data_IF_767428751329
#
_entry.id   IF_767428751329
#
_cell.length_a   1.000
_cell.length_b   1.000
_cell.length_c   1.000
_cell.angle_alpha   90.00
_cell.angle_beta   90.00
_cell.angle_gamma   90.00
#
_symmetry.space_group_name_H-M   'P 1'
#
loop_
_entity.id
_entity.type
_entity.pdbx_description
1 polymer ?
#
# COMPACT_ATOMS: atom_id res chain seq x y z
N UNK A 1 -14.55 -42.39 27.15
CA UNK A 1 -14.51 -41.61 26.36
C UNK A 1 -14.01 -40.16 26.93
N UNK A 2 -12.91 -39.93 25.89
CA UNK A 2 -12.35 -38.79 26.34
C UNK A 2 -13.24 -37.87 25.69
N UNK A 3 -13.94 -36.86 26.57
CA UNK A 3 -14.72 -35.20 26.43
C UNK A 3 -13.73 -34.84 25.26
N UNK A 4 -14.18 -34.76 24.11
CA UNK A 4 -13.58 -33.79 22.98
C UNK A 4 -14.06 -31.94 23.52
N UNK A 5 -12.86 -31.04 24.34
CA UNK A 5 -12.78 -30.34 24.70
C UNK A 5 -12.56 -29.53 23.80
N UNK A 6 -13.95 -28.53 23.06
CA UNK A 6 -14.22 -27.35 22.46
C UNK A 6 -12.91 -26.49 22.30
N UNK A 7 -12.02 -26.58 21.99
CA UNK A 7 -10.93 -25.30 22.07
C UNK A 7 -11.50 -24.17 21.36
N UNK A 8 -11.50 -23.10 22.14
CA UNK A 8 -12.16 -22.11 21.68
C UNK A 8 -11.06 -20.70 21.51
N UNK A 9 -10.88 -20.77 20.05
CA UNK A 9 -9.98 -20.30 19.33
C UNK A 9 -10.10 -19.14 19.47
N UNK A 10 -11.01 -17.81 20.28
CA UNK A 10 -11.45 -16.53 20.04
C UNK A 10 -10.47 -16.47 21.43
N UNK A 11 -9.87 -16.97 21.89
CA UNK A 11 -9.03 -16.19 22.75
C UNK A 11 -6.94 -16.85 22.47
N UNK A 12 -7.38 -17.16 21.30
CA UNK A 12 -6.15 -16.64 20.48
C UNK A 12 -6.04 -15.63 19.76
N UNK A 13 -7.02 -14.83 19.48
CA UNK A 13 -6.83 -13.39 18.53
C UNK A 13 -6.54 -12.30 19.54
N UNK A 14 -5.13 -11.79 18.78
CA UNK A 14 -5.20 -10.16 19.74
C UNK A 14 -6.10 -9.32 19.38
N UNK A 15 -6.23 -8.37 20.63
CA UNK A 15 -7.29 -7.39 20.79
C UNK A 15 -7.54 -6.76 19.73
N UNK A 16 -6.55 -6.21 18.90
CA UNK A 16 -6.72 -5.46 17.28
C UNK A 16 -6.88 -6.41 16.29
N UNK A 17 -7.40 -7.83 16.43
CA UNK A 17 -7.04 -8.26 14.90
C UNK A 17 -8.43 -8.37 14.12
N UNK A 18 -7.95 -7.70 12.73
CA UNK A 18 -9.23 -7.36 12.29
C UNK A 18 -10.43 -8.79 11.62
N UNK A 19 -11.57 -7.75 11.91
CA UNK A 19 -13.06 -9.04 11.76
C UNK A 19 -13.12 -8.33 10.35
N UNK A 20 -12.87 -9.83 9.81
CA UNK A 20 -13.55 -9.69 8.43
C UNK A 20 -15.09 -10.17 8.16
N UNK A 21 -15.52 -9.22 7.66
CA UNK A 21 -16.98 -9.99 7.11
C UNK A 21 -16.66 -10.20 5.52
N UNK A 22 -16.79 -11.13 5.23
CA UNK A 22 -16.67 -11.49 3.61
C UNK A 22 -18.22 -11.18 3.08
N UNK A 23 -18.60 -10.43 2.19
CA UNK A 23 -19.13 -9.74 1.17
C UNK A 23 -19.63 -10.97 0.43
N UNK A 24 -20.74 -11.57 0.49
CA UNK A 24 -20.93 -12.33 -0.70
C UNK A 24 -21.60 -11.77 -1.96
N UNK A 25 -21.28 -10.96 -1.93
CA UNK A 25 -22.03 -9.97 -3.58
C UNK A 25 -20.79 -9.82 -4.27
N UNK A 26 -20.38 -10.86 -4.90
CA UNK A 26 -18.91 -10.57 -5.51
C UNK A 26 -19.44 -9.66 -6.98
N UNK A 27 -20.32 -8.84 -7.22
CA UNK A 27 -20.80 -8.39 -8.61
C UNK A 27 -22.30 -8.09 -8.60
N UNK A 28 -22.34 -7.05 -7.90
CA UNK A 28 -23.50 -6.40 -7.56
C UNK A 28 -23.79 -5.40 -9.14
N UNK A 29 -25.05 -5.14 -9.64
CA UNK A 29 -25.21 -4.80 -11.18
C UNK A 29 -24.72 -3.18 -10.87
N UNK A 30 -24.61 -2.97 -9.86
CA UNK A 30 -23.74 -1.20 -9.57
C UNK A 30 -22.87 -1.19 -8.78
N UNK A 31 -22.16 -1.98 -8.56
CA UNK A 31 -20.89 -1.90 -7.53
C UNK A 31 -20.05 -1.10 -7.76
N UNK A 32 -19.44 0.20 -6.27
CA UNK A 32 -18.78 1.32 -6.25
C UNK A 32 -18.13 0.88 -5.38
N UNK A 33 -17.93 -0.34 -5.02
CA UNK A 33 -16.75 -0.75 -3.30
C UNK A 33 -15.73 -0.80 -4.15
N UNK A 34 -15.07 -1.14 -5.29
CA UNK A 34 -13.93 -1.47 -5.37
C UNK A 34 -13.73 -1.59 -6.99
N UNK A 35 -13.14 -0.59 -7.07
CA UNK A 35 -12.09 0.09 -8.57
C UNK A 35 -12.01 -1.62 -9.12
N UNK A 36 -12.11 -2.41 -10.17
CA UNK A 36 -12.09 -3.29 -10.57
C UNK A 36 -10.85 -2.90 -11.89
N UNK A 37 -10.36 -3.22 -12.29
CA UNK A 37 -9.37 -3.44 -14.16
C UNK A 37 -10.79 -3.28 -15.11
N UNK A 38 -11.21 -3.26 -15.80
CA UNK A 38 -12.05 -3.49 -17.22
C UNK A 38 -11.89 -5.05 -17.58
N UNK A 39 -11.92 -6.19 -17.44
CA UNK A 39 -11.82 -7.22 -17.82
C UNK A 39 -11.83 -7.62 -19.37
N UNK A 40 -12.05 -6.63 -20.38
CA UNK A 40 -11.76 -7.16 -21.46
C UNK A 40 -10.54 -6.25 -21.97
N UNK A 41 -9.89 -5.50 -21.39
CA UNK A 41 -8.65 -5.16 -21.60
C UNK A 41 -7.50 -5.90 -20.80
N UNK A 42 -8.02 -7.08 -20.48
CA UNK A 42 -6.64 -7.47 -19.74
C UNK A 42 -5.96 -8.63 -20.90
N UNK A 43 -4.58 -8.56 -20.53
CA UNK A 43 -3.26 -9.05 -21.90
C UNK A 43 -3.57 -10.21 -21.70
N UNK A 44 -4.66 -10.79 -21.61
CA UNK A 44 -4.51 -12.38 -21.24
C UNK A 44 -3.22 -12.89 -21.99
N UNK A 45 -3.24 -13.29 -23.56
CA UNK A 45 -2.56 -13.49 -24.70
C UNK A 45 -1.00 -13.27 -24.00
N UNK A 46 -0.77 -12.05 -24.25
CA UNK A 46 0.67 -11.45 -23.94
C UNK A 46 1.31 -12.40 -22.47
N UNK A 47 0.51 -12.28 -21.86
CA UNK A 47 0.89 -12.72 -20.08
C UNK A 47 1.24 -14.23 -20.28
N UNK A 48 0.33 -15.06 -21.40
CA UNK A 48 0.50 -16.71 -21.16
C UNK A 48 2.11 -16.47 -22.02
N UNK A 49 2.04 -15.86 -23.41
CA UNK A 49 3.40 -15.56 -24.27
C UNK A 49 4.55 -15.12 -23.05
N UNK A 50 4.57 -14.08 -22.15
CA UNK A 50 5.22 -13.88 -21.04
C UNK A 50 5.61 -14.93 -20.35
N UNK A 51 5.16 -15.49 -19.82
CA UNK A 51 5.51 -16.70 -19.01
C UNK A 51 6.04 -17.66 -19.51
N UNK A 52 5.87 -17.95 -20.70
CA UNK A 52 5.88 -19.29 -21.64
C UNK A 52 8.13 -18.76 -21.94
N UNK A 53 7.94 -17.93 -22.26
CA UNK A 53 9.29 -17.28 -22.26
C UNK A 53 10.17 -17.14 -20.95
N UNK A 54 9.85 -16.45 -20.10
CA UNK A 54 10.37 -16.59 -18.71
C UNK A 54 10.48 -18.11 -18.42
N UNK A 55 9.46 -19.26 -18.11
CA UNK A 55 10.19 -20.79 -17.98
C UNK A 55 11.16 -20.83 -18.71
N UNK A 56 11.12 -20.55 -20.47
CA UNK A 56 12.14 -21.25 -21.14
C UNK A 56 13.71 -20.61 -20.89
N UNK A 57 13.65 -19.13 -20.50
CA UNK A 57 14.55 -18.61 -19.93
C UNK A 57 15.40 -19.14 -18.81
N UNK A 58 14.54 -19.15 -18.15
CA UNK A 58 15.11 -19.10 -16.14
C UNK A 58 15.21 -21.16 -16.09
N UNK A 59 14.19 -21.42 -16.85
CA UNK A 59 14.47 -22.96 -16.35
C UNK A 59 14.24 -23.85 -15.24
N UNK A 60 15.43 -24.43 -14.81
CA UNK A 60 15.61 -24.73 -13.61
C UNK A 60 15.84 -24.09 -12.46
N UNK A 61 16.24 -22.63 -12.79
CA UNK A 61 16.61 -21.51 -11.98
C UNK A 61 15.09 -21.20 -11.23
N UNK A 62 13.80 -21.55 -11.91
CA UNK A 62 12.98 -21.17 -11.00
C UNK A 62 12.69 -21.85 -9.60
N UNK A 63 13.92 -23.26 -9.52
CA UNK A 63 13.36 -23.56 -8.35
C UNK A 63 13.97 -22.60 -7.14
N UNK A 64 15.13 -21.97 -6.87
CA UNK A 64 15.64 -21.36 -6.41
C UNK A 64 15.07 -19.84 -5.95
N UNK A 65 15.55 -20.09 -4.69
CA UNK A 65 14.84 -18.68 -3.55
C UNK A 65 15.25 -17.40 -5.29
N UNK A 66 14.40 -16.09 -5.82
CA UNK A 66 14.65 -14.95 -5.79
C UNK A 66 15.78 -14.57 -4.98
N UNK A 67 16.32 -12.74 -5.07
CA UNK A 67 16.92 -12.04 -4.56
C UNK A 67 16.18 -11.38 -3.80
N UNK A 68 16.05 -10.92 -2.23
CA UNK A 68 15.12 -10.98 -1.43
C UNK A 68 14.53 -9.33 -1.58
N UNK A 69 15.30 -8.70 -2.56
CA UNK A 69 14.61 -7.35 -3.52
C UNK A 69 14.11 -7.32 -4.47
N UNK A 70 13.95 -8.40 -5.19
CA UNK A 70 13.45 -8.96 -6.19
C UNK A 70 14.55 -9.11 -7.92
N UNK A 71 13.85 -9.76 -8.45
CA UNK A 71 14.60 -9.99 -9.75
C UNK A 71 15.51 -9.01 -10.10
N UNK A 72 17.15 -9.06 -10.45
CA UNK A 72 17.65 -7.99 -10.50
C UNK A 72 17.59 -7.27 -12.29
N UNK A 73 17.18 -8.28 -13.07
CA UNK A 73 16.95 -7.13 -14.44
C UNK A 73 15.29 -6.66 -14.13
N UNK A 74 14.63 -7.02 -13.84
CA UNK A 74 13.31 -6.17 -13.44
C UNK A 74 13.80 -4.85 -12.78
N UNK A 75 14.08 -4.72 -11.61
CA UNK A 75 15.05 -3.64 -10.79
C UNK A 75 15.35 -2.54 -12.10
N UNK A 76 16.36 -3.36 -12.41
CA UNK A 76 17.30 -2.46 -13.50
C UNK A 76 16.17 -1.86 -14.61
N UNK A 77 15.31 -2.98 -14.96
CA UNK A 77 14.10 -1.56 -15.98
C UNK A 77 13.34 -0.96 -15.32
N UNK A 78 13.05 -1.15 -14.46
CA UNK A 78 12.11 -0.26 -13.32
C UNK A 78 13.04 1.11 -13.68
N UNK A 79 14.59 1.13 -12.94
CA UNK A 79 15.37 2.40 -12.62
C UNK A 79 15.51 2.91 -14.11
N UNK A 80 15.63 2.60 -15.38
CA UNK A 80 15.64 2.75 -16.75
C UNK A 80 14.34 3.73 -16.80
N UNK A 81 13.14 2.75 -16.54
CA UNK A 81 11.96 3.44 -16.91
C UNK A 81 11.43 4.85 -16.18
N UNK A 82 11.99 4.65 -15.25
CA UNK A 82 11.60 5.85 -13.78
C UNK A 82 12.38 6.73 -14.48
N UNK A 83 14.24 6.52 -14.66
CA UNK A 83 15.28 7.64 -15.68
C UNK A 83 13.71 8.84 -16.90
N UNK A 84 13.57 7.52 -17.71
CA UNK A 84 12.98 8.37 -19.11
C UNK A 84 12.14 8.81 -19.07
N UNK A 85 11.00 8.30 -18.07
CA UNK A 85 9.40 8.33 -18.28
C UNK A 85 9.56 9.51 -17.51
N UNK A 86 10.25 9.94 -16.35
CA UNK A 86 9.65 10.90 -15.00
C UNK A 86 10.91 11.61 -14.60
N UNK A 87 12.17 11.47 -15.11
CA UNK A 87 13.72 12.19 -15.02
C UNK A 87 13.50 11.67 -13.50
N UNK A 88 13.23 10.75 -13.23
CA UNK A 88 13.24 10.05 -11.86
C UNK A 88 14.71 9.12 -11.43
N UNK A 89 16.38 9.74 -11.07
CA UNK A 89 17.37 8.37 -10.97
C UNK A 89 17.43 7.96 -10.11
N UNK A 90 17.45 6.77 -9.80
CA UNK A 90 17.81 5.84 -8.68
C UNK A 90 18.84 4.70 -9.45
N UNK A 91 19.41 4.08 -8.56
CA UNK A 91 20.11 2.62 -8.65
C UNK A 91 19.14 1.77 -8.44
N UNK A 92 19.39 0.50 -9.52
CA UNK A 92 18.68 -0.72 -8.99
C UNK A 92 18.65 -1.28 -7.84
N UNK A 93 19.95 -1.03 -7.03
CA UNK A 93 19.72 -0.90 -5.97
C UNK A 93 19.25 -0.51 -4.68
N UNK A 94 18.25 0.38 -5.23
CA UNK A 94 17.74 1.28 -4.44
C UNK A 94 16.15 0.53 -4.30
N UNK A 95 15.98 0.07 -5.00
CA UNK A 95 14.67 -0.30 -5.63
C UNK A 95 14.06 -1.71 -5.36
N UNK A 96 13.00 -1.96 -4.68
CA UNK A 96 12.20 -3.21 -4.02
C UNK A 96 11.47 -3.72 -4.55
N UNK A 97 11.38 -4.73 -5.15
CA UNK A 97 9.65 -5.40 -5.97
C UNK A 97 8.94 -5.97 -4.83
N UNK A 98 7.77 -5.52 -4.62
CA UNK A 98 6.83 -5.86 -4.12
C UNK A 98 5.11 -6.53 -5.14
N UNK A 99 4.75 -7.18 -4.13
CA UNK A 99 3.15 -7.78 -4.47
C UNK A 99 2.43 -6.57 -4.33
N UNK A 100 2.41 -5.55 -4.91
CA UNK A 100 1.40 -4.54 -5.17
C UNK A 100 1.61 -3.49 -4.01
N UNK A 101 1.37 -1.93 -4.16
CA UNK A 101 1.48 -1.00 -3.63
C UNK A 101 1.22 -1.05 -1.92
N UNK A 102 0.25 -2.18 -1.73
CA UNK A 102 -0.33 -2.80 -0.10
C UNK A 102 0.24 -3.34 0.19
N UNK A 103 1.73 -4.20 0.00
CA UNK A 103 2.94 -4.52 0.69
C UNK A 103 3.69 -3.63 0.98
N UNK A 104 4.27 -2.37 -0.21
CA UNK A 104 5.61 -1.44 -0.29
C UNK A 104 4.66 -0.44 1.08
N UNK A 105 3.63 -0.59 1.18
CA UNK A 105 3.27 0.76 2.07
C UNK A 105 3.13 -0.17 3.39
N UNK A 106 3.15 -0.82 3.80
CA UNK A 106 2.85 -2.00 4.69
C UNK A 106 4.03 -1.92 5.34
N UNK A 107 5.02 -2.24 4.61
CA UNK A 107 6.84 -2.80 4.94
C UNK A 107 7.12 -1.08 5.18
N UNK A 108 7.12 0.17 4.56
CA UNK A 108 7.30 1.38 4.99
C UNK A 108 6.33 2.03 6.12
N UNK A 109 5.27 1.43 6.84
CA UNK A 109 4.85 1.46 8.31
C UNK A 109 5.70 1.06 9.27
N UNK A 110 5.72 -0.49 8.54
CA UNK A 110 6.57 -1.47 9.54
C UNK A 110 8.30 -0.77 10.16
N UNK A 111 8.98 -0.52 9.17
CA UNK A 111 10.40 0.30 8.81
C UNK A 111 10.37 1.85 9.97
N UNK A 112 9.14 2.43 9.92
CA UNK A 112 9.11 3.86 10.04
C UNK A 112 8.57 4.47 11.03
N UNK A 113 7.57 3.60 11.53
CA UNK A 113 6.51 4.01 12.27
C UNK A 113 6.88 3.13 13.83
N UNK A 114 6.78 3.62 14.90
CA UNK A 114 6.40 2.59 16.14
C UNK A 114 5.08 3.39 16.58
N UNK A 115 4.58 2.19 17.59
CA UNK A 115 3.08 2.55 18.03
C UNK A 115 3.27 4.18 19.19
N UNK A 116 2.39 4.87 18.79
CA UNK A 116 2.03 6.45 19.32
C UNK A 116 2.67 7.23 18.41
N UNK A 117 3.70 7.08 17.21
CA UNK A 117 4.25 8.12 16.69
C UNK A 117 2.80 8.44 15.38
N UNK A 118 3.41 9.95 15.19
CA UNK A 118 2.48 10.55 14.78
C UNK A 118 2.62 10.38 12.62
N UNK A 119 1.31 10.19 12.25
CA UNK A 119 1.97 10.35 10.83
C UNK A 119 0.60 10.84 10.52
N UNK A 120 0.60 11.97 9.00
CA UNK A 120 -0.07 12.86 8.68
C UNK A 120 -0.97 12.06 7.67
N UNK A 121 -2.12 12.06 7.10
CA UNK A 121 -2.70 11.96 6.21
C UNK A 121 -3.37 12.86 5.62
N UNK A 122 -3.95 12.72 4.16
CA UNK A 122 -5.34 13.75 4.07
C UNK A 122 -6.41 13.35 4.74
N UNK A 123 -7.54 14.22 4.70
CA UNK A 123 -8.87 14.33 5.51
C UNK A 123 -9.29 12.98 5.22
N UNK A 124 -9.79 12.80 3.54
CA UNK A 124 -10.10 11.52 3.11
C UNK A 124 -9.25 10.58 2.63
N UNK A 125 -9.02 9.41 2.62
CA UNK A 125 -7.75 8.43 2.19
C UNK A 125 -8.24 7.33 2.35
N UNK A 126 -7.41 6.31 0.98
CA UNK A 126 -7.79 5.28 1.14
C UNK A 126 -8.03 4.14 2.38
N UNK A 127 -8.84 3.76 2.49
CA UNK A 127 -9.15 3.11 3.64
C UNK A 127 -8.23 1.86 3.83
N UNK A 128 -7.71 1.00 3.43
CA UNK A 128 -6.62 -0.17 3.47
C UNK A 128 -5.70 0.32 3.89
N UNK A 129 -5.09 1.72 3.68
CA UNK A 129 -3.69 2.24 4.00
C UNK A 129 -4.01 2.63 5.56
N UNK A 130 -5.37 3.20 5.69
CA UNK A 130 -5.72 3.89 7.19
C UNK A 130 -5.75 2.50 8.10
N UNK A 131 -6.80 1.42 7.69
CA UNK A 131 -5.87 0.76 8.52
C UNK A 131 -5.17 -0.13 8.88
N UNK A 132 -4.30 -0.65 8.14
CA UNK A 132 -2.55 -0.50 8.20
C UNK A 132 -2.05 0.42 9.22
N UNK A 133 -2.02 1.30 9.31
CA UNK A 133 -1.42 2.54 9.88
C UNK A 133 -1.99 2.37 11.81
N UNK A 134 -3.42 2.28 11.68
CA UNK A 134 -4.11 2.17 12.84
C UNK A 134 -3.94 0.74 13.24
N UNK A 135 -3.30 -0.36 12.57
CA UNK A 135 -2.89 -1.72 13.04
C UNK A 135 -1.73 -1.87 13.55
N UNK A 136 -0.47 -0.88 13.07
CA UNK A 136 0.50 -0.81 13.83
C UNK A 136 0.52 0.58 14.84
N UNK A 137 -0.87 1.37 15.63
CA UNK A 137 -0.50 1.70 16.70
C UNK A 137 0.06 3.15 16.74
N UNK A 138 -0.34 3.62 15.01
CA UNK A 138 0.32 4.87 14.52
C UNK A 138 -0.63 6.18 15.31
N UNK A 139 -0.23 7.13 15.66
CA UNK A 139 -1.39 8.38 15.72
C UNK A 139 -1.49 8.98 14.72
N UNK A 140 -2.38 8.53 13.92
CA UNK A 140 -3.01 9.10 12.59
C UNK A 140 -3.58 10.49 12.61
N UNK A 141 -3.22 11.76 12.15
CA UNK A 141 -4.11 13.36 12.20
C UNK A 141 -3.99 13.37 10.86
N UNK A 142 -5.32 13.63 10.62
CA UNK A 142 -5.82 14.28 9.39
C UNK A 142 -5.18 15.53 8.94
N UNK A 143 -5.21 16.08 7.73
CA UNK A 143 -4.61 17.33 7.08
C UNK A 143 -6.62 17.48 6.28
N UNK A 144 -6.70 18.87 6.84
CA UNK A 144 -7.78 18.99 6.14
C UNK A 144 -7.42 19.76 4.33
N UNK A 145 -8.21 19.19 3.41
CA UNK A 145 -8.03 19.41 2.09
C UNK A 145 -9.00 20.03 1.23
N UNK A 146 -8.53 21.14 0.15
CA UNK A 146 -9.53 21.20 -0.43
C UNK A 146 -9.63 20.83 -2.26
N UNK A 147 -10.12 21.59 -3.40
CA UNK A 147 -10.55 20.66 -4.60
C UNK A 147 -8.79 20.62 -5.32
N UNK A 148 -8.08 22.14 -4.37
CA UNK A 148 -6.34 21.58 -5.19
C UNK A 148 -5.61 20.72 -4.00
N UNK A 149 -6.05 19.93 -3.25
CA UNK A 149 -5.45 18.81 -2.37
C UNK A 149 -5.02 19.82 -1.20
N UNK A 150 -3.69 19.10 -0.39
CA UNK A 150 -4.01 19.77 0.92
C UNK A 150 -3.59 21.29 0.89
N UNK A 151 -4.55 21.45 2.25
CA UNK A 151 -4.45 22.82 2.34
C UNK A 151 -2.59 23.57 3.21
N UNK A 152 -1.98 24.30 2.68
CA UNK A 152 -0.44 24.21 2.81
C UNK A 152 -0.69 24.86 4.34
N UNK A 153 -1.63 25.46 4.98
CA UNK A 153 -1.48 26.34 6.63
C UNK A 153 -2.30 25.58 7.37
N UNK A 154 -3.28 24.81 6.68
CA UNK A 154 -3.61 23.34 7.95
C UNK A 154 -2.47 22.16 8.17
N UNK A 155 -2.01 22.11 7.04
CA UNK A 155 -0.37 20.97 7.45
C UNK A 155 0.01 21.83 8.38
N UNK A 156 0.94 22.82 8.53
CA UNK A 156 1.46 23.44 9.52
C UNK A 156 1.24 23.84 10.92
N UNK A 157 -0.11 23.46 10.91
CA UNK A 157 -1.16 23.78 12.08
C UNK A 157 -1.20 22.58 12.84
N UNK A 158 -1.20 21.54 11.69
CA UNK A 158 -1.28 19.98 12.03
C UNK A 158 -0.05 19.36 12.86
N UNK A 159 1.22 19.94 11.94
CA UNK A 159 2.97 19.90 12.70
C UNK A 159 3.23 20.73 13.62
N UNK A 160 2.61 21.66 13.59
CA UNK A 160 2.89 22.57 15.22
C UNK A 160 2.50 21.72 16.19
N UNK A 161 1.23 21.55 16.33
CA UNK A 161 0.21 20.81 17.19
C UNK A 161 1.30 19.59 17.82
N UNK A 162 1.49 19.21 16.79
CA UNK A 162 2.18 17.62 16.88
C UNK A 162 3.92 17.84 18.15
N UNK A 163 4.20 18.78 17.86
CA UNK A 163 5.50 19.35 18.17
C UNK A 163 5.14 19.58 19.34
N UNK A 164 4.42 20.88 19.58
CA UNK A 164 3.62 20.88 20.92
C UNK A 164 3.59 20.19 21.80
N UNK A 165 3.10 18.93 21.60
CA UNK A 165 2.90 17.61 22.00
C UNK A 165 4.39 16.82 22.39
N UNK A 166 5.65 17.19 21.94
CA UNK A 166 6.42 16.55 21.83
C UNK A 166 6.47 14.99 21.12
N UNK A 167 5.47 14.88 20.15
CA UNK A 167 5.45 13.56 19.46
C UNK A 167 6.41 13.23 17.74
N UNK A 168 6.93 12.49 18.06
CA UNK A 168 7.53 12.50 16.40
C UNK A 168 6.59 12.43 15.24
N UNK A 169 6.92 13.40 14.40
CA UNK A 169 6.52 13.23 12.79
C UNK A 169 6.68 12.23 11.79
N UNK A 170 6.50 11.05 11.77
CA UNK A 170 7.68 10.10 10.56
C UNK A 170 6.87 10.61 9.17
N UNK A 171 5.78 10.54 8.86
CA UNK A 171 5.97 10.86 7.18
C UNK A 171 4.13 11.38 7.61
N UNK A 172 4.16 12.06 5.77
CA UNK A 172 2.71 12.49 5.23
C UNK A 172 2.05 11.64 4.10
N UNK A 173 1.09 11.09 4.13
CA UNK A 173 0.74 9.74 3.23
C UNK A 173 0.02 10.66 2.55
N UNK A 174 -0.36 10.92 1.25
CA UNK A 174 -1.13 11.52 0.06
C UNK A 174 -1.11 10.52 -1.14
N UNK A 175 -2.08 10.81 -1.24
CA UNK A 175 -2.42 10.27 -3.29
C UNK A 175 -2.56 11.81 -4.40
N UNK A 176 -1.22 12.06 -4.47
CA UNK A 176 -1.37 13.70 -5.21
C UNK A 176 -2.65 13.25 -6.54
N UNK A 177 -2.74 12.13 -7.16
CA UNK A 177 -3.19 12.23 -8.59
C UNK A 177 -4.40 11.15 -8.25
N UNK A 178 -5.23 11.97 -8.93
CA UNK A 178 -6.20 10.53 -8.87
C UNK A 178 -7.07 10.57 -7.35
N UNK A 179 -6.95 11.01 -6.78
CA UNK A 179 -7.34 10.95 -4.94
C UNK A 179 -8.08 10.24 -5.00
N UNK A 180 -7.89 9.28 -3.96
CA UNK A 180 -8.98 8.25 -3.62
C UNK A 180 -9.37 8.25 -1.99
N UNK A 181 -10.47 8.83 -2.07
CA UNK A 181 -11.91 8.74 -2.99
C UNK A 181 -12.09 9.87 -3.60
N UNK A 182 -12.15 10.95 -3.72
CA UNK A 182 -12.40 12.55 -3.95
C UNK A 182 -12.02 12.44 -5.66
N UNK A 183 -11.30 11.43 -6.00
CA UNK A 183 -10.75 11.63 -7.59
C UNK A 183 -10.35 12.96 -7.97
N UNK A 184 -9.71 14.46 -7.11
CA UNK A 184 -9.15 15.31 -7.70
C UNK A 184 -7.48 15.06 -8.05
N UNK A 185 -6.69 16.02 -8.40
CA UNK A 185 -5.34 15.71 -8.68
C UNK A 185 -4.79 17.24 -7.77
N UNK A 186 -3.53 17.22 -7.07
CA UNK A 186 -3.29 18.37 -6.41
C UNK A 186 -2.62 19.18 -7.68
N UNK A 187 -2.75 20.23 -7.28
CA UNK A 187 -2.05 21.19 -7.76
C UNK A 187 -0.57 21.47 -7.62
N UNK A 188 0.10 22.32 -8.33
CA UNK A 188 1.65 21.99 -8.28
C UNK A 188 2.07 23.17 -7.51
#
# INVERSE_FOLDING_TARGET
MRESRNFNYSDLFASNSPITTRSENLHAKYDFAVAYPDPDTLPLNELIDSLKTAIDREGRDLAYYPSPLGLPALRQLVSDKLARDRDIHVSAEEIVLTSGSGEAILMLIQALTNPGDVVLTEEYVYSGTLRQMKLFGSDVRSVPCDNDGLIPGALEDVIRKAQTENKPIKYLYTIPCFQNPLGWTMSL
#
